data_IF_061185950433
#
_entry.id   IF_061185950433
#
_cell.length_a   1.000
_cell.length_b   1.000
_cell.length_c   1.000
_cell.angle_alpha   90.00
_cell.angle_beta   90.00
_cell.angle_gamma   90.00
#
_symmetry.space_group_name_H-M   'P 1'
#
loop_
_entity.id
_entity.type
_entity.pdbx_description
1 polymer ?
#
# COMPACT_ATOMS: atom_id res chain seq x y z
N UNK A 1 12.82 3.66 9.67
CA UNK A 1 11.61 2.78 10.55
C UNK A 1 10.89 2.56 8.88
N UNK A 2 10.80 1.32 8.45
CA UNK A 2 9.78 1.13 7.86
C UNK A 2 8.56 0.54 8.46
N UNK A 3 7.73 1.56 7.73
CA UNK A 3 5.91 2.06 8.48
C UNK A 3 5.59 0.57 8.30
N UNK A 4 5.93 -0.20 7.21
CA UNK A 4 4.93 -1.59 6.96
C UNK A 4 5.52 -2.58 6.83
N UNK A 5 5.33 -3.91 7.16
CA UNK A 5 5.94 -5.00 7.22
C UNK A 5 5.09 -6.08 6.35
N UNK A 6 5.86 -7.24 5.85
CA UNK A 6 5.54 -8.35 4.88
C UNK A 6 3.86 -9.12 5.57
N UNK A 7 3.17 -9.32 4.74
CA UNK A 7 1.75 -9.45 5.60
C UNK A 7 0.87 -8.01 5.43
N UNK A 8 1.22 -6.94 5.86
CA UNK A 8 0.37 -6.23 6.11
C UNK A 8 -0.49 -5.50 4.64
N UNK A 9 -1.96 -5.15 5.06
CA UNK A 9 -2.73 -5.01 3.89
C UNK A 9 -2.65 -2.99 3.76
N UNK A 10 -2.71 -2.68 2.71
CA UNK A 10 -2.39 -1.50 2.10
C UNK A 10 -3.40 -0.99 1.24
N UNK A 11 -3.92 0.08 1.77
CA UNK A 11 -4.51 0.99 0.00
C UNK A 11 -3.64 1.86 -0.39
N UNK A 12 -3.51 1.62 -2.03
CA UNK A 12 -3.02 2.31 -2.82
C UNK A 12 -3.49 4.17 -2.91
N UNK A 13 -2.65 4.67 -3.29
CA UNK A 13 -3.14 6.52 -3.17
C UNK A 13 -2.56 6.31 -5.28
N UNK A 14 -3.39 8.02 -5.55
CA UNK A 14 -3.04 7.85 -6.86
C UNK A 14 -1.52 8.76 -7.24
N UNK A 15 -1.45 9.87 -5.70
CA UNK A 15 -0.52 10.68 -6.02
C UNK A 15 0.10 10.92 -4.56
N UNK A 16 1.09 11.67 -4.16
CA UNK A 16 1.40 11.96 -2.63
C UNK A 16 0.31 12.98 -2.33
N UNK A 17 -0.62 13.08 -3.01
CA UNK A 17 -1.44 14.47 -2.75
C UNK A 17 -2.63 14.22 -3.50
N UNK A 18 -3.07 12.77 -3.97
CA UNK A 18 -4.55 12.57 -4.60
C UNK A 18 -5.13 11.93 -3.16
N UNK A 19 -6.61 11.82 -3.54
CA UNK A 19 -7.70 11.22 -3.08
C UNK A 19 -7.06 9.26 -3.11
N UNK A 20 -7.72 8.89 -1.41
CA UNK A 20 -6.68 6.94 -1.73
C UNK A 20 -7.90 6.45 -2.47
N UNK A 21 -7.24 5.57 -3.64
CA UNK A 21 -7.84 4.78 -4.47
C UNK A 21 -8.53 3.64 -3.70
N UNK A 22 -9.63 3.11 -4.06
CA UNK A 22 -10.32 1.74 -3.32
C UNK A 22 -9.46 0.46 -4.14
N UNK A 23 -8.01 0.72 -4.36
CA UNK A 23 -7.50 -0.36 -4.82
C UNK A 23 -6.55 -0.88 -3.33
N UNK A 24 -6.56 -2.10 -3.10
CA UNK A 24 -6.11 -2.88 -1.93
C UNK A 24 -4.90 -3.59 -2.46
N UNK A 25 -3.80 -3.80 -1.47
CA UNK A 25 -2.61 -5.08 -1.52
C UNK A 25 -2.18 -5.14 -0.71
N UNK A 26 -1.28 -6.32 -0.39
CA UNK A 26 -0.57 -6.82 0.43
C UNK A 26 0.69 -6.58 0.48
N UNK A 27 1.71 -6.14 1.02
CA UNK A 27 3.06 -5.90 1.37
C UNK A 27 3.86 -7.45 0.87
N UNK A 28 4.25 -7.90 -0.24
CA UNK A 28 5.00 -8.97 -0.13
C UNK A 28 6.37 -8.74 0.10
N UNK A 29 7.29 -7.88 -0.60
CA UNK A 29 8.94 -7.95 0.17
C UNK A 29 8.73 -6.27 0.28
N UNK A 30 9.88 -5.93 0.99
CA UNK A 30 10.76 -4.95 0.87
C UNK A 30 11.28 -4.39 0.28
N UNK A 31 11.75 -3.92 -0.48
CA UNK A 31 12.81 -3.39 -1.88
C UNK A 31 13.81 -2.27 -1.19
N UNK A 32 13.70 -1.50 -0.46
CA UNK A 32 14.26 -0.52 -0.20
C UNK A 32 13.80 -0.21 1.07
N UNK A 33 14.35 1.24 1.93
CA UNK A 33 14.32 1.99 2.86
C UNK A 33 12.94 2.66 2.62
N UNK A 34 12.22 3.18 1.34
CA UNK A 34 10.94 3.75 0.98
C UNK A 34 10.40 2.99 0.06
N UNK A 35 10.51 1.37 -0.91
CA UNK A 35 9.80 0.81 -1.37
C UNK A 35 9.46 -0.34 -1.08
N UNK A 36 8.39 -0.76 -1.89
CA UNK A 36 7.63 -1.95 -1.14
C UNK A 36 7.09 -2.44 -2.17
N UNK A 37 7.36 -4.06 -2.32
CA UNK A 37 6.87 -4.61 -3.28
C UNK A 37 4.91 -5.28 -2.91
N UNK A 38 4.31 -4.96 -3.47
CA UNK A 38 2.69 -5.01 -3.31
C UNK A 38 2.40 -6.14 -4.10
N UNK A 39 1.91 -7.39 -3.90
CA UNK A 39 0.52 -7.97 -4.32
C UNK A 39 -0.88 -7.46 -4.36
N UNK A 40 -1.27 -6.81 -6.01
CA UNK A 40 -2.58 -6.42 -5.88
C UNK A 40 -3.95 -7.27 -5.72
N UNK A 41 -4.24 -6.90 -4.75
CA UNK A 41 -6.04 -7.92 -4.21
C UNK A 41 -7.11 -7.52 -5.26
N UNK A 42 -7.01 -6.13 -5.69
CA UNK A 42 -8.20 -5.55 -6.57
C UNK A 42 -7.73 -4.74 -7.58
N UNK A 43 -8.69 -4.29 -8.35
CA UNK A 43 -8.54 -3.18 -9.25
C UNK A 43 -7.74 -3.56 -10.45
N UNK A 44 -7.38 -2.56 -11.60
CA UNK A 44 -6.71 -2.76 -12.46
C UNK A 44 -4.92 -3.71 -12.94
N UNK A 45 -5.14 -3.95 -11.85
CA UNK A 45 -3.49 -4.53 -11.86
C UNK A 45 -3.74 -5.65 -10.66
N UNK A 46 -4.70 -6.18 -10.59
CA UNK A 46 -5.01 -7.35 -9.72
C UNK A 46 -4.45 -8.79 -9.75
N UNK A 47 -4.18 -9.33 -9.04
CA UNK A 47 -3.47 -10.38 -9.52
C UNK A 47 -1.95 -10.53 -10.15
N UNK A 48 -1.07 -8.98 -9.78
CA UNK A 48 0.22 -8.37 -9.85
C UNK A 48 0.92 -8.27 -9.20
N UNK A 49 2.37 -8.35 -8.90
CA UNK A 49 3.24 -7.76 -7.81
C UNK A 49 3.96 -6.30 -8.62
N UNK A 50 3.47 -5.37 -8.10
CA UNK A 50 4.21 -3.72 -8.39
C UNK A 50 4.31 -3.16 -6.97
N UNK A 51 5.69 -2.46 -7.36
CA UNK A 51 6.50 -2.22 -7.09
C UNK A 51 5.80 -0.78 -6.38
N UNK A 52 5.77 -0.03 -5.50
CA UNK A 52 5.31 1.40 -5.05
C UNK A 52 6.30 2.11 -3.75
N UNK A 53 6.02 3.20 -3.81
CA UNK A 53 7.19 3.95 -2.92
C UNK A 53 5.98 4.48 -1.83
N UNK A 54 6.59 4.38 -0.20
CA UNK A 54 6.08 4.78 0.84
C UNK A 54 4.98 5.41 0.64
N UNK A 55 4.99 6.89 0.08
CA UNK A 55 4.05 8.24 -0.08
C UNK A 55 3.24 7.49 -0.68
N UNK A 56 2.85 6.64 -1.36
CA UNK A 56 2.20 5.73 -1.71
C UNK A 56 0.94 4.74 -1.80
N UNK A 57 1.16 4.21 -0.82
CA UNK A 57 1.02 3.55 0.34
C UNK A 57 0.26 3.90 1.90
N UNK A 58 -0.68 3.27 2.17
CA UNK A 58 -1.94 3.59 3.30
C UNK A 58 -2.14 2.23 4.06
N UNK A 59 -1.61 2.24 4.98
CA UNK A 59 -1.80 1.31 6.09
C UNK A 59 -3.74 1.03 6.60
N UNK A 60 -4.31 0.18 6.35
CA UNK A 60 -5.91 -0.04 7.10
C UNK A 60 -5.60 -0.06 7.91
N UNK A 61 -5.07 -0.38 8.95
CA UNK A 61 -5.20 0.01 9.97
C UNK A 61 -4.68 0.84 11.20
N UNK A 62 -4.96 2.14 10.34
CA UNK A 62 -4.62 3.21 10.85
C UNK A 62 -5.36 4.09 10.82
N UNK A 63 -6.79 3.75 10.52
CA UNK A 63 -8.38 4.41 11.03
C UNK A 63 -8.80 3.56 12.11
N UNK A 64 -8.64 3.66 13.20
CA UNK A 64 -9.85 3.86 14.59
C UNK A 64 -9.32 5.43 14.52
N UNK A 65 -10.75 5.72 14.96
CA UNK A 65 -10.26 7.57 15.26
C UNK A 65 -10.38 8.37 14.21
N UNK A 66 -11.70 8.89 13.92
CA UNK A 66 -12.11 9.72 14.38
C UNK A 66 -14.08 9.71 13.90
N UNK A 67 -15.16 9.51 15.29
CA UNK A 67 -16.51 9.48 14.96
C UNK A 67 -17.04 10.65 15.30
#
# INVERSE_FOLDING_TARGET
MSDFNIGDEVYLRDRAIGKPLKIKGDIVGILSADRYAVFMRNGFNEGKIMEYDYQQLFSVDSDEETV
#
